data_IF_874702703954
#
_entry.id   IF_874702703954
#
_cell.length_a   1.000
_cell.length_b   1.000
_cell.length_c   1.000
_cell.angle_alpha   90.00
_cell.angle_beta   90.00
_cell.angle_gamma   90.00
#
_symmetry.space_group_name_H-M   'P 1'
#
loop_
_entity.id
_entity.type
_entity.pdbx_description
1 polymer ?
#
# COMPACT_ATOMS: atom_id res chain seq x y z
N UNK A 1 -13.03 -13.15 11.81
CA UNK A 1 -13.27 -11.54 12.02
C UNK A 1 -14.36 -10.55 11.39
N UNK A 2 -14.43 -10.88 9.88
CA UNK A 2 -15.45 -10.51 9.49
C UNK A 2 -16.74 -10.09 9.85
N UNK A 3 -17.55 -11.01 10.62
CA UNK A 3 -18.92 -11.39 11.09
C UNK A 3 -18.69 -10.63 12.52
N UNK A 4 -17.61 -10.59 12.90
CA UNK A 4 -17.39 -10.01 14.63
C UNK A 4 -17.26 -8.53 14.54
N UNK A 5 -16.89 -7.56 13.52
CA UNK A 5 -16.73 -6.25 12.85
C UNK A 5 -18.27 -6.14 12.52
N UNK A 6 -18.52 -6.62 12.21
CA UNK A 6 -20.06 -5.78 12.32
C UNK A 6 -20.93 -6.07 12.85
N UNK A 7 -21.27 -6.66 13.77
CA UNK A 7 -21.71 -7.28 15.04
C UNK A 7 -21.10 -5.93 16.23
N UNK A 8 -20.12 -5.45 16.09
CA UNK A 8 -19.61 -4.48 16.95
C UNK A 8 -19.71 -3.27 16.83
N UNK A 9 -19.70 -3.24 15.06
CA UNK A 9 -19.47 -1.27 14.78
C UNK A 9 -20.18 -1.18 13.17
N UNK A 10 -20.79 -2.17 12.76
CA UNK A 10 -21.74 -2.16 11.97
C UNK A 10 -21.31 -2.34 10.81
N UNK A 11 -22.27 -2.53 9.60
CA UNK A 11 -21.71 -2.61 8.09
C UNK A 11 -20.91 -1.04 8.01
N UNK A 12 -20.84 0.16 7.64
CA UNK A 12 -19.99 0.92 7.12
C UNK A 12 -18.85 0.51 7.73
N UNK A 13 -18.42 -0.02 8.90
CA UNK A 13 -17.20 -0.34 9.22
C UNK A 13 -16.79 -1.16 8.58
N UNK A 14 -17.24 -2.23 8.52
CA UNK A 14 -16.85 -3.32 8.21
C UNK A 14 -16.56 -3.25 6.71
N UNK A 15 -16.84 -2.90 5.93
CA UNK A 15 -16.96 -2.23 4.45
C UNK A 15 -15.96 -1.57 4.49
N UNK A 16 -15.23 -0.83 4.92
CA UNK A 16 -14.35 0.08 5.22
C UNK A 16 -13.24 -0.74 5.47
N UNK A 17 -13.23 -1.79 6.35
CA UNK A 17 -12.23 -2.23 7.13
C UNK A 17 -11.76 -3.78 5.80
N UNK A 18 -12.74 -4.27 5.29
CA UNK A 18 -12.80 -5.03 4.16
C UNK A 18 -11.62 -4.90 3.11
N UNK A 19 -12.23 -3.39 2.15
CA UNK A 19 -11.66 -2.76 1.49
C UNK A 19 -10.31 -2.17 1.72
N UNK A 20 -10.08 -2.08 3.11
CA UNK A 20 -8.83 -1.45 3.38
C UNK A 20 -7.78 -2.64 3.65
N UNK A 21 -8.25 -3.94 3.13
CA UNK A 21 -6.92 -5.01 3.57
C UNK A 21 -6.74 -5.24 2.25
N UNK A 22 -5.32 -5.08 1.66
CA UNK A 22 -5.03 -5.15 0.61
C UNK A 22 -3.98 -6.99 0.17
N UNK A 23 -5.06 -8.07 0.37
CA UNK A 23 -4.78 -9.29 0.40
C UNK A 23 -5.12 -10.06 1.87
N UNK A 24 -5.79 -10.79 1.54
CA UNK A 24 -5.87 -11.51 2.78
C UNK A 24 -5.23 -12.50 3.63
N UNK A 25 -5.20 -13.28 4.41
CA UNK A 25 -4.38 -14.29 4.43
C UNK A 25 -4.22 -15.66 3.68
N UNK A 26 -5.53 -15.81 3.18
CA UNK A 26 -6.18 -16.67 2.31
C UNK A 26 -5.33 -16.02 0.88
N UNK A 27 -5.33 -15.24 0.85
CA UNK A 27 -4.65 -14.72 -0.75
C UNK A 27 -3.23 -15.08 -0.31
N UNK A 28 -2.54 -15.17 0.59
CA UNK A 28 -1.14 -15.09 0.84
C UNK A 28 -0.81 -16.82 0.63
N UNK A 29 -1.76 -17.39 1.33
CA UNK A 29 -1.48 -18.76 1.14
C UNK A 29 -1.85 -19.30 -0.09
N UNK A 30 -2.85 -18.72 -0.53
CA UNK A 30 -2.99 -19.22 -2.39
C UNK A 30 -1.91 -19.37 -3.21
N UNK A 31 -1.19 -17.54 -3.29
CA UNK A 31 0.61 -17.32 -3.37
C UNK A 31 1.51 -18.99 -3.38
N UNK A 32 1.58 -18.94 -2.43
CA UNK A 32 2.69 -20.50 -2.01
C UNK A 32 2.11 -21.55 -2.76
N UNK A 33 0.87 -21.91 -3.62
CA UNK A 33 0.86 -22.84 -3.97
C UNK A 33 0.86 -23.08 -5.59
N UNK A 34 1.21 -21.57 -6.34
CA UNK A 34 1.35 -21.67 -7.20
C UNK A 34 1.73 -20.25 -7.96
N UNK A 35 2.69 -20.21 -9.03
CA UNK A 35 3.72 -19.24 -9.35
C UNK A 35 4.69 -19.01 -8.71
N UNK A 36 5.62 -17.89 -8.70
CA UNK A 36 6.10 -17.05 -7.80
C UNK A 36 5.48 -16.35 -7.03
N UNK A 37 6.09 -16.05 -5.41
CA UNK A 37 4.96 -15.04 -4.48
C UNK A 37 5.71 -13.70 -4.86
N UNK A 38 6.14 -13.29 -5.85
CA UNK A 38 6.14 -12.18 -6.31
C UNK A 38 4.58 -11.92 -7.22
N UNK A 39 4.76 -12.70 -8.53
CA UNK A 39 3.86 -12.12 -9.41
C UNK A 39 2.49 -12.53 -8.90
N UNK A 40 2.26 -13.28 -7.68
CA UNK A 40 1.18 -13.14 -6.63
C UNK A 40 0.78 -11.79 -6.18
N UNK A 41 1.68 -11.44 -5.57
CA UNK A 41 1.83 -9.96 -4.91
C UNK A 41 1.50 -8.95 -5.71
N UNK A 42 2.46 -9.02 -7.12
CA UNK A 42 2.13 -7.85 -8.29
C UNK A 42 0.42 -8.27 -8.49
N UNK A 43 0.04 -9.14 -8.67
CA UNK A 43 -1.49 -9.19 -9.62
C UNK A 43 -2.69 -8.53 -8.41
N UNK A 44 -2.19 -9.13 -7.19
CA UNK A 44 -2.91 -8.55 -6.03
C UNK A 44 -3.05 -7.17 -5.91
N UNK A 45 -1.68 -6.31 -5.72
CA UNK A 45 -1.25 -5.08 -5.58
C UNK A 45 -1.89 -4.11 -6.90
N UNK A 46 -2.39 -4.55 -8.20
CA UNK A 46 -3.00 -4.48 -9.60
C UNK A 46 -4.48 -3.96 -9.47
N UNK A 47 -4.64 -5.36 -8.61
CA UNK A 47 -6.41 -5.04 -8.35
C UNK A 47 -6.80 -3.99 -7.48
N UNK A 48 -5.68 -4.24 -6.93
CA UNK A 48 -6.00 -3.08 -5.27
C UNK A 48 -5.98 -1.65 -5.60
N UNK A 49 -5.35 -1.32 -6.60
CA UNK A 49 -4.67 -0.21 -6.96
C UNK A 49 -5.96 -0.16 -8.23
N UNK A 50 -6.36 -0.99 -8.67
CA UNK A 50 -7.74 -0.96 -9.58
C UNK A 50 -9.50 -0.55 -8.67
N UNK A 51 -9.37 -1.15 -7.58
CA UNK A 51 -9.94 -0.81 -6.85
C UNK A 51 -10.16 0.51 -6.06
N UNK A 52 -9.25 1.23 -5.63
CA UNK A 52 -8.77 2.01 -5.17
C UNK A 52 -9.41 3.57 -5.93
N UNK A 53 -9.14 3.39 -6.98
CA UNK A 53 -9.70 4.56 -8.13
C UNK A 53 -11.43 4.35 -8.70
N UNK A 54 -12.30 3.58 -7.47
CA UNK A 54 -13.61 3.24 -7.59
C UNK A 54 -14.30 3.27 -5.94
N UNK A 55 -13.48 3.28 -4.73
CA UNK A 55 -14.06 3.43 -3.98
C UNK A 55 -14.65 4.43 -3.46
N UNK A 56 -15.46 4.37 -3.16
CA UNK A 56 -16.29 5.93 -1.51
C UNK A 56 -14.95 6.17 -0.94
N UNK A 57 -15.06 8.05 -1.20
CA UNK A 57 -14.15 8.92 -0.46
C UNK A 57 -14.15 8.60 0.83
N UNK A 58 -14.32 8.06 1.60
CA UNK A 58 -14.21 7.42 3.06
C UNK A 58 -13.19 6.37 3.53
N UNK A 59 -13.84 5.33 2.55
CA UNK A 59 -12.89 4.32 2.61
C UNK A 59 -11.32 4.84 1.75
N UNK A 60 -11.50 5.32 0.73
CA UNK A 60 -10.31 5.70 0.03
C UNK A 60 -9.68 6.62 1.35
N UNK A 61 -10.06 7.61 2.08
CA UNK A 61 -9.51 8.34 3.38
C UNK A 61 -9.11 7.49 4.26
N UNK A 62 -9.60 6.07 4.55
CA UNK A 62 -9.18 5.44 5.51
C UNK A 62 -7.73 4.64 5.09
N UNK A 63 -7.73 4.06 3.55
CA UNK A 63 -6.73 3.05 3.21
C UNK A 63 -6.00 4.52 3.04
N UNK A 64 -5.63 5.45 2.42
CA UNK A 64 -4.72 6.63 2.41
C UNK A 64 -4.24 6.91 3.73
N UNK A 65 -4.61 7.07 4.27
CA UNK A 65 -4.16 7.06 5.91
C UNK A 65 -2.83 6.06 6.45
N UNK A 66 -4.19 4.50 6.34
CA UNK A 66 -3.14 3.72 6.58
C UNK A 66 -1.62 4.06 5.79
N UNK A 67 -1.93 4.13 4.15
CA UNK A 67 -0.80 4.14 3.64
C UNK A 67 0.26 4.76 4.17
N UNK A 68 -0.19 6.44 4.86
CA UNK A 68 0.73 7.03 4.44
C UNK A 68 1.63 7.20 5.90
N UNK A 69 1.18 6.22 7.22
CA UNK A 69 1.20 5.98 8.08
C UNK A 69 2.37 4.78 7.63
N UNK A 70 2.53 3.72 6.97
CA UNK A 70 3.16 2.29 6.61
C UNK A 70 4.13 3.51 5.46
N UNK A 71 4.35 4.25 4.74
CA UNK A 71 5.36 5.31 4.31
C UNK A 71 6.12 5.83 4.79
N UNK A 72 5.83 6.22 6.02
CA UNK A 72 6.53 7.30 7.17
C UNK A 72 7.29 6.44 7.97
N UNK A 73 6.86 4.91 8.29
CA UNK A 73 7.57 4.23 8.63
C UNK A 73 8.67 3.83 8.30
N UNK A 74 8.29 3.41 6.62
CA UNK A 74 9.43 2.91 5.60
C UNK A 74 10.94 3.94 5.43
N UNK A 75 10.03 5.13 5.55
CA UNK A 75 11.02 6.50 5.37
C UNK A 75 11.61 6.52 6.83
N UNK A 76 11.20 6.72 7.85
CA UNK A 76 11.56 6.12 9.52
C UNK A 76 13.23 4.95 9.10
N UNK A 77 12.65 4.31 9.08
CA UNK A 77 13.64 2.82 8.85
C UNK A 77 14.71 3.02 7.70
N UNK A 78 14.50 3.74 6.55
CA UNK A 78 15.40 4.08 5.47
C UNK A 78 16.62 5.05 5.92
N UNK A 79 15.84 5.79 7.04
CA UNK A 79 17.02 7.11 8.00
C UNK A 79 17.66 6.03 9.03
N UNK A 80 17.33 5.16 9.14
CA UNK A 80 18.45 4.73 10.27
C UNK A 80 19.65 3.78 9.68
N UNK A 81 20.62 4.21 10.21
CA UNK A 81 22.43 3.58 9.55
C UNK A 81 22.34 1.85 9.97
N UNK A 82 21.00 1.67 10.91
CA UNK A 82 21.73 0.20 10.91
C UNK A 82 20.47 -0.42 9.99
N UNK A 83 19.61 0.06 9.24
CA UNK A 83 18.46 -0.68 8.76
C UNK A 83 18.70 0.00 7.57
N UNK A 84 18.69 1.24 7.10
CA UNK A 84 18.79 1.62 5.74
C UNK A 84 17.89 0.75 4.87
N UNK A 85 18.78 0.52 2.93
CA UNK A 85 17.65 -0.15 2.21
C UNK A 85 17.38 -1.98 2.71
N UNK A 86 18.01 -2.22 3.99
CA UNK A 86 17.10 -3.72 4.37
C UNK A 86 16.22 -3.19 4.47
N UNK A 87 15.75 -2.37 5.13
CA UNK A 87 13.93 -2.61 5.35
C UNK A 87 13.12 -3.23 3.63
N UNK A 88 13.56 -3.12 2.81
CA UNK A 88 12.67 -3.84 1.71
C UNK A 88 12.89 -5.30 1.95
N UNK A 89 13.86 -5.74 2.41
CA UNK A 89 13.95 -7.16 2.57
C UNK A 89 13.03 -7.67 3.28
N UNK A 90 11.55 -7.31 3.93
CA UNK A 90 10.85 -7.37 4.84
C UNK A 90 9.75 -7.32 4.14
N UNK A 91 9.88 -6.93 2.57
CA UNK A 91 9.21 -7.17 1.66
C UNK A 91 8.94 -8.56 1.14
N UNK A 92 7.67 -9.20 0.37
CA UNK A 92 7.53 -10.28 -0.54
C UNK A 92 7.91 -9.49 -1.96
N UNK A 93 7.96 -8.16 -1.97
CA UNK A 93 8.37 -7.48 -3.64
C UNK A 93 9.44 -6.89 -2.87
N UNK A 94 10.66 -6.98 -4.25
CA UNK A 94 11.45 -6.15 -4.47
C UNK A 94 11.06 -5.30 -4.16
N UNK A 95 12.56 -4.59 -3.47
CA UNK A 95 12.56 -2.57 -3.47
C UNK A 95 11.84 -1.84 -4.88
N UNK A 96 12.23 -2.53 -5.75
CA UNK A 96 11.74 -1.41 -7.58
C UNK A 96 10.18 -1.83 -7.41
N UNK A 97 9.44 -2.73 -6.78
CA UNK A 97 8.05 -3.03 -7.28
C UNK A 97 7.65 -2.50 -6.11
N UNK A 98 7.96 -2.25 -4.58
CA UNK A 98 7.84 -1.41 -3.68
C UNK A 98 7.72 -0.16 -3.83
N UNK A 99 8.81 0.44 -4.51
CA UNK A 99 8.32 2.10 -4.76
C UNK A 99 7.22 2.04 -5.80
N UNK A 100 7.59 1.46 -6.72
CA UNK A 100 6.25 1.27 -8.13
C UNK A 100 4.95 2.13 -7.22
N UNK A 101 4.79 0.85 -6.40
CA UNK A 101 3.77 0.22 -5.82
C UNK A 101 3.32 2.15 -4.86
N UNK A 102 4.20 2.40 -4.07
CA UNK A 102 3.75 3.90 -3.36
C UNK A 102 3.45 4.67 -4.39
N UNK A 103 4.46 4.68 -5.39
CA UNK A 103 4.11 5.87 -6.97
C UNK A 103 2.47 5.63 -7.25
N UNK A 104 2.61 4.47 -7.27
CA UNK A 104 0.59 4.18 -7.98
C UNK A 104 -0.26 4.91 -7.35
N UNK A 105 0.20 4.41 -5.66
CA UNK A 105 -0.61 5.07 -4.83
C UNK A 105 -0.62 6.63 -4.71
N UNK A 106 0.26 7.27 -4.69
CA UNK A 106 0.08 8.86 -4.95
C UNK A 106 -0.16 8.98 -5.64
N UNK A 107 0.02 8.86 -7.04
CA UNK A 107 -1.23 9.30 -8.20
C UNK A 107 -2.47 8.95 -8.28
N UNK A 108 -2.92 8.03 -7.81
CA UNK A 108 -4.02 7.50 -7.33
C UNK A 108 -4.66 8.46 -6.52
N UNK A 109 -4.60 8.60 -5.28
CA UNK A 109 -4.39 9.88 -3.61
C UNK A 109 -4.57 11.16 -4.46
N UNK A 110 -3.99 11.82 -5.68
CA UNK A 110 -3.69 13.03 -5.91
C UNK A 110 -4.71 13.05 -7.22
N UNK A 111 -4.98 11.80 -7.94
CA UNK A 111 -6.47 12.19 -9.11
C UNK A 111 -7.43 12.42 -8.19
N UNK A 112 -7.68 11.85 -6.78
CA UNK A 112 -8.98 11.48 -6.31
C UNK A 112 -9.12 12.55 -5.52
N UNK A 113 -7.94 13.77 -5.88
CA UNK A 113 -8.31 14.98 -4.32
C UNK A 113 -9.04 14.64 -3.07
N UNK A 114 -7.46 13.46 -2.70
CA UNK A 114 -7.69 12.89 -1.24
C UNK A 114 -7.12 13.73 -0.43
N UNK A 115 -7.52 13.52 1.16
CA UNK A 115 -7.16 15.08 1.81
C UNK A 115 -6.02 14.87 2.46
N UNK A 116 -5.34 13.78 2.36
CA UNK A 116 -3.91 13.21 2.76
C UNK A 116 -2.98 12.98 1.80
N UNK A 117 -3.43 12.97 0.07
CA UNK A 117 -2.27 13.06 -0.64
C UNK A 117 -1.09 14.02 -0.92
N UNK A 118 -1.37 15.26 -0.82
CA UNK A 118 0.05 16.25 -0.72
C UNK A 118 1.12 15.35 0.27
N UNK A 119 0.60 15.40 1.42
CA UNK A 119 1.61 14.39 2.46
C UNK A 119 2.07 13.26 2.01
N UNK A 120 1.23 12.05 1.49
CA UNK A 120 1.47 10.64 0.95
C UNK A 120 2.62 11.16 -0.13
N UNK A 121 2.47 11.68 -1.11
CA UNK A 121 3.26 12.11 -2.21
C UNK A 121 4.83 12.67 -1.39
N UNK A 122 4.74 13.66 -0.51
CA UNK A 122 6.34 14.12 -0.18
C UNK A 122 6.75 13.09 0.26
N UNK A 123 6.01 12.59 1.10
CA UNK A 123 6.57 11.08 2.03
C UNK A 123 7.48 10.18 0.67
N UNK A 124 6.62 10.05 -0.24
CA UNK A 124 6.78 8.84 -1.27
C UNK A 124 8.03 9.53 -2.02
N UNK A 125 8.37 10.99 -2.36
CA UNK A 125 9.49 11.98 -3.00
C UNK A 125 10.90 11.21 -1.92
N UNK A 126 10.48 11.91 -0.67
CA UNK A 126 11.39 11.26 -0.08
C UNK A 126 12.39 9.68 0.18
N UNK A 127 11.20 8.85 -0.18
CA UNK A 127 11.32 7.50 0.25
C UNK A 127 12.43 7.12 -1.06
N UNK A 128 11.86 7.47 -2.49
CA UNK A 128 12.76 7.29 -3.87
C UNK A 128 13.83 8.37 -3.55
N UNK A 129 13.60 9.20 -2.88
CA UNK A 129 15.11 10.02 -2.95
C UNK A 129 16.47 9.18 -1.95
N UNK A 130 15.94 9.04 -0.79
CA UNK A 130 16.73 7.91 0.50
C UNK A 130 17.23 6.39 -0.60
N UNK A 131 16.51 5.89 -0.83
CA UNK A 131 16.57 4.21 -1.86
C UNK A 131 17.67 5.04 -3.00
N UNK A 132 18.06 6.16 -3.37
CA UNK A 132 18.50 6.72 -4.38
C UNK A 132 18.09 6.32 -6.08
N UNK A 133 16.87 6.24 -6.06
CA UNK A 133 15.64 5.96 -7.24
C UNK A 133 14.80 6.96 -7.89
N UNK A 134 16.04 7.32 -8.22
CA UNK A 134 15.39 9.42 -8.78
C UNK A 134 14.02 9.25 -9.85
N UNK A 135 14.07 8.66 -10.28
CA UNK A 135 12.95 8.40 -11.07
C UNK A 135 11.65 7.75 -10.43
N UNK A 136 10.84 8.07 -10.22
CA UNK A 136 9.52 7.76 -10.06
C UNK A 136 8.37 7.42 -11.43
N UNK A 137 8.26 6.03 -10.83
CA UNK A 137 7.53 5.19 -11.88
C UNK A 137 6.42 4.35 -11.44
N UNK A 138 4.99 4.23 -12.12
CA UNK A 138 4.12 3.53 -11.05
C UNK A 138 4.24 2.05 -11.48
N UNK A 139 3.56 1.12 -11.15
CA UNK A 139 3.73 -0.53 -11.20
C UNK A 139 2.94 -0.69 -12.36
N UNK A 140 3.91 -1.23 -12.86
CA UNK A 140 3.25 -1.84 -14.19
C UNK A 140 2.62 -2.86 -14.53
#
# INVERSE_FOLDING_TARGET
>A
HRAMIRAQFGDAVADIVESCTDGTVESKAHAERTGSARDHWRERKLVYLAHLRKVPESTLLVSGCDKLHNARAILGDLSNKDVGDSVFERFTAKREDTLAYYESLAEIFTARDAPMASAFDDTVAQIHSRAKASVRKPLS
#
